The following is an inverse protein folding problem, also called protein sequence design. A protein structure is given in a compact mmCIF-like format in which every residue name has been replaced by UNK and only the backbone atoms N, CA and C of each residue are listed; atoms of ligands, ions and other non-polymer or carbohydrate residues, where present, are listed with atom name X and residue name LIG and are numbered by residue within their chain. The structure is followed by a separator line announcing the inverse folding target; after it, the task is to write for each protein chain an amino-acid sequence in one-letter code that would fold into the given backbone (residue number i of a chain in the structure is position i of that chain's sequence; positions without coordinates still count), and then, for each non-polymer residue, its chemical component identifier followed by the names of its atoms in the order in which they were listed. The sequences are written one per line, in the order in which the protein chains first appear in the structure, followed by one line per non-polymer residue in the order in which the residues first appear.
data_IF_325756159294
#
_entry.id   IF_325756159294
#
_cell.length_a   1.000
_cell.length_b   1.000
_cell.length_c   1.000
_cell.angle_alpha   90.00
_cell.angle_beta   90.00
_cell.angle_gamma   90.00
#
_symmetry.space_group_name_H-M   'P 1'
#
loop_
_entity.id
_entity.type
_entity.pdbx_description
1 polymer ?
#
# COMPACT_ATOMS: atom_id res chain seq x y z
N UNK A 1 -4.53 -6.59 -0.64
CA UNK A 1 -3.51 -7.37 -0.84
C UNK A 1 -2.77 -7.72 -0.06
N UNK A 2 -2.70 -7.70 1.61
CA UNK A 2 -1.80 -8.19 2.60
C UNK A 2 -2.80 -9.12 3.28
N UNK A 3 -4.27 -9.21 3.12
CA UNK A 3 -4.79 -10.37 3.65
C UNK A 3 -4.56 -11.95 3.22
N UNK A 4 -4.11 -11.99 1.51
CA UNK A 4 -3.52 -13.21 0.91
C UNK A 4 -2.08 -13.68 1.70
N UNK A 5 -1.19 -12.56 1.80
CA UNK A 5 -0.07 -13.27 2.76
C UNK A 5 -0.52 -13.18 4.19
N UNK A 6 -1.44 -12.86 4.74
CA UNK A 6 -1.82 -13.01 6.14
C UNK A 6 -2.39 -14.67 6.00
N UNK A 7 -3.03 -15.18 5.00
CA UNK A 7 -3.70 -16.74 4.71
C UNK A 7 -2.77 -17.45 4.34
N UNK A 8 -1.57 -17.10 3.78
CA UNK A 8 -0.74 -18.03 3.40
C UNK A 8 0.28 -18.16 4.39
N UNK A 9 0.31 -17.59 5.60
CA UNK A 9 1.76 -17.40 7.15
C UNK A 9 0.82 -18.29 7.98
N UNK A 10 -0.30 -17.90 8.40
CA UNK A 10 -1.18 -18.61 9.10
C UNK A 10 -1.18 -20.29 9.18
N UNK A 11 -1.41 -20.93 8.31
CA UNK A 11 -1.13 -22.09 8.02
C UNK A 11 0.09 -22.64 8.53
N UNK A 12 1.51 -21.92 8.27
CA UNK A 12 2.89 -22.22 8.61
C UNK A 12 2.56 -22.31 9.96
N UNK A 13 2.58 -21.18 10.46
CA UNK A 13 2.12 -20.79 11.58
C UNK A 13 1.58 -21.09 12.90
N UNK A 14 0.72 -22.67 12.67
CA UNK A 14 -0.31 -23.44 13.11
C UNK A 14 0.31 -23.79 14.70
N UNK A 15 1.31 -24.17 14.97
CA UNK A 15 2.13 -24.72 16.16
C UNK A 15 2.17 -23.06 16.84
N UNK A 16 1.97 -21.91 16.81
CA UNK A 16 2.15 -20.59 17.22
C UNK A 16 0.76 -19.62 17.32
N UNK A 17 0.38 -20.37 17.74
CA UNK A 17 -1.62 -19.77 18.01
C UNK A 17 -1.37 -18.20 18.41
N UNK A 18 -0.41 -17.83 19.72
CA UNK A 18 -0.59 -16.49 20.01
C UNK A 18 0.31 -15.58 18.62
N UNK A 19 1.11 -16.57 17.95
CA UNK A 19 1.71 -15.34 16.78
C UNK A 19 0.87 -15.07 15.91
N UNK A 20 -0.09 -16.49 15.53
CA UNK A 20 -1.18 -16.21 14.40
C UNK A 20 -2.01 -14.67 14.96
N UNK A 21 -2.33 -15.03 16.22
CA UNK A 21 -3.57 -13.70 16.72
C UNK A 21 -2.63 -12.36 16.66
N UNK A 22 -1.24 -12.46 17.23
CA UNK A 22 -0.93 -11.60 16.95
C UNK A 22 -0.37 -10.60 15.67
N UNK A 23 -0.14 -11.26 14.15
CA UNK A 23 -0.38 -10.92 13.18
C UNK A 23 -1.70 -11.14 12.63
N UNK A 24 -2.70 -11.68 12.92
CA UNK A 24 -3.91 -10.75 12.53
C UNK A 24 -4.53 -9.52 12.37
N UNK A 25 -3.99 -9.15 14.16
CA UNK A 25 -4.02 -7.74 14.45
C UNK A 25 -2.95 -6.84 13.94
N UNK A 26 -1.74 -7.06 14.02
CA UNK A 26 -0.64 -6.20 13.02
C UNK A 26 -1.41 -6.43 11.96
N UNK A 27 -1.29 -7.12 10.86
CA UNK A 27 -1.47 -6.96 9.40
C UNK A 27 -2.59 -5.27 9.16
N UNK A 28 -3.69 -5.74 9.44
CA UNK A 28 -4.65 -4.38 9.45
C UNK A 28 -4.47 -3.52 9.91
N UNK A 29 -3.76 -3.43 11.14
CA UNK A 29 -3.17 -2.24 12.15
C UNK A 29 -1.97 -1.63 11.27
N UNK A 30 -1.51 -2.22 10.83
CA UNK A 30 0.09 -1.75 9.76
C UNK A 30 0.22 -1.41 8.27
N UNK A 31 -1.36 -1.85 7.97
CA UNK A 31 -1.87 -1.10 6.64
C UNK A 31 -2.90 0.00 6.82
N UNK A 32 -3.53 0.05 7.88
CA UNK A 32 -4.30 1.31 8.60
C UNK A 32 -3.56 2.47 8.61
N UNK A 33 -2.45 2.10 9.16
CA UNK A 33 -1.30 3.31 9.60
C UNK A 33 -0.34 3.53 8.71
N UNK A 34 0.09 2.59 7.81
CA UNK A 34 1.08 2.90 6.49
C UNK A 34 0.49 3.80 5.80
N UNK A 35 -1.16 4.04 5.64
CA UNK A 35 -1.62 4.70 4.85
C UNK A 35 -1.27 6.23 4.55
N UNK A 36 -1.33 6.68 6.30
CA UNK A 36 -0.39 8.37 6.10
C UNK A 36 0.73 8.57 5.80
N UNK A 37 1.65 7.50 5.19
CA UNK A 37 2.97 7.88 4.18
C UNK A 37 2.75 8.29 3.25
N UNK A 38 1.22 7.91 2.52
CA UNK A 38 1.32 8.96 1.16
C UNK A 38 -0.09 9.95 1.14
N UNK A 39 -0.03 10.80 0.19
CA UNK A 39 -0.89 11.83 0.57
C UNK A 39 -2.36 11.43 -0.28
N UNK A 40 -2.20 10.16 -1.02
CA UNK A 40 -3.23 9.25 -1.56
C UNK A 40 -3.44 8.05 -0.88
N UNK A 41 -2.92 7.71 0.35
CA UNK A 41 -2.84 6.96 0.73
C UNK A 41 -4.14 6.83 1.59
N UNK A 42 -4.99 7.30 2.28
CA UNK A 42 -6.46 7.70 2.49
C UNK A 42 -7.19 9.12 1.49
N UNK A 43 -8.97 8.76 1.69
CA UNK A 43 -9.39 10.08 0.78
C UNK A 43 -9.27 11.03 1.99
N UNK A 44 -9.22 10.67 3.46
CA UNK A 44 -9.68 11.83 4.50
C UNK A 44 -8.23 13.12 4.72
N UNK A 45 -7.07 12.13 3.54
CA UNK A 45 -5.79 13.45 3.50
C UNK A 45 -6.23 14.76 2.30
N UNK A 46 -7.00 14.27 1.58
CA UNK A 46 -7.37 14.57 0.06
C UNK A 46 -8.75 15.86 0.90
N UNK A 47 -9.67 15.71 1.41
CA UNK A 47 -10.68 16.36 2.62
C UNK A 47 -9.83 17.05 3.16
N UNK A 48 -8.91 16.74 4.16
CA UNK A 48 -8.38 17.22 5.13
C UNK A 48 -7.64 18.91 4.21
N UNK A 49 -6.85 18.42 3.26
CA UNK A 49 -5.78 19.54 2.36
C UNK A 49 -7.36 20.58 1.64
N UNK A 50 -8.69 19.78 0.91
CA UNK A 50 -9.11 20.97 0.87
C UNK A 50 -9.94 22.13 1.82
N UNK A 51 -10.26 21.23 2.89
CA UNK A 51 -10.63 22.12 4.14
C UNK A 51 -9.73 23.35 4.49
N UNK A 52 -8.20 23.20 4.74
CA UNK A 52 -7.33 24.13 4.86
C UNK A 52 -7.18 24.91 3.77
N UNK A 53 -7.72 24.61 2.75
CA UNK A 53 -7.61 25.29 1.01
C UNK A 53 -8.71 26.28 1.27
N UNK A 54 -10.14 25.84 1.93
CA UNK A 54 -11.47 26.48 1.64
C UNK A 54 -11.16 27.48 3.24
N UNK A 55 -9.89 27.50 3.85
CA UNK A 55 -9.87 28.22 5.04
C UNK A 55 -9.06 29.35 4.84
N UNK A 56 -8.43 29.30 3.61
CA UNK A 56 -7.48 29.79 3.26
C UNK A 56 -5.94 29.95 3.30
N UNK A 57 -6.01 28.89 3.62
CA UNK A 57 -4.52 27.88 3.88
C UNK A 57 -4.11 27.70 3.24
N UNK A 58 -2.58 27.59 2.89
CA UNK A 58 -1.54 26.88 1.59
C UNK A 58 -2.41 24.88 1.95
N UNK A 59 -2.90 23.95 0.50
CA UNK A 59 -3.09 23.41 0.55
C UNK A 59 -1.63 22.48 0.68
N UNK A 60 -1.93 20.74 0.89
CA UNK A 60 -0.67 20.28 1.02
C UNK A 60 -0.35 19.25 -0.43
N UNK A 61 0.87 19.89 -0.58
CA UNK A 61 1.05 19.04 -1.69
C UNK A 61 1.45 17.34 -1.77
N UNK A 62 2.00 16.41 -2.41
CA UNK A 62 2.22 15.40 -2.21
C UNK A 62 3.82 15.00 -1.41
N UNK A 63 4.67 15.79 -1.98
CA UNK A 63 5.86 15.53 -1.55
C UNK A 63 6.34 16.41 0.26
N UNK A 64 5.22 17.53 0.24
CA UNK A 64 5.10 17.97 1.88
C UNK A 64 4.35 17.07 2.46
N UNK A 65 3.32 16.39 1.88
CA UNK A 65 2.68 15.55 2.72
C UNK A 65 3.74 13.94 2.93
N UNK A 66 4.21 13.64 2.04
CA UNK A 66 5.06 12.50 2.28
C UNK A 66 6.22 12.58 3.59
N UNK A 67 7.01 14.06 3.66
CA UNK A 67 8.09 14.70 4.19
C UNK A 67 7.45 14.27 5.75
N UNK A 68 6.55 14.72 5.92
CA UNK A 68 5.77 14.41 7.37
C UNK A 68 4.99 13.08 7.37
N UNK A 69 4.29 12.76 6.94
CA UNK A 69 3.28 11.17 6.95
C UNK A 69 4.01 10.69 6.68
N UNK A 70 5.35 10.45 5.71
CA UNK A 70 6.25 9.13 6.03
C UNK A 70 7.01 8.33 7.11
N UNK A 71 7.61 9.47 7.52
CA UNK A 71 8.40 9.21 9.12
C UNK A 71 7.29 8.73 10.12
N UNK A 72 5.73 9.35 10.40
CA UNK A 72 4.98 9.02 11.15
C UNK A 72 4.77 7.62 10.79
N UNK A 73 4.26 7.25 9.68
CA UNK A 73 3.76 6.15 9.44
C UNK A 73 5.01 5.01 9.80
N UNK A 74 5.95 4.83 9.39
CA UNK A 74 7.49 4.44 9.85
C UNK A 74 7.68 4.08 11.64
N UNK A 75 7.19 5.27 12.42
CA UNK A 75 7.50 5.12 13.59
C UNK A 75 6.10 4.57 14.02
N UNK A 76 4.95 4.89 13.67
CA UNK A 76 3.49 4.53 14.50
C UNK A 76 3.34 3.07 13.83
N UNK A 77 3.54 2.30 12.44
CA UNK A 77 3.68 0.96 12.28
C UNK A 77 4.36 -0.01 13.00
N UNK A 78 6.12 0.67 13.36
CA UNK A 78 7.14 0.07 13.87
C UNK A 78 6.62 -0.05 15.79
N UNK A 79 6.04 1.04 15.90
CA UNK A 79 5.26 0.74 17.42
C UNK A 79 3.97 -0.26 17.81
N UNK A 80 2.80 -0.15 17.13
CA UNK A 80 2.11 -1.15 16.48
C UNK A 80 2.26 -2.15 16.80
N UNK A 81 3.23 -2.92 15.42
CA UNK A 81 4.28 -4.24 15.83
C UNK A 81 4.53 -4.69 17.35
N UNK A 82 5.57 -3.67 17.35
CA UNK A 82 6.12 -4.00 18.78
C UNK A 82 4.79 -4.00 20.06
N UNK A 83 3.83 -2.99 20.08
CA UNK A 83 2.84 -3.36 20.86
C UNK A 83 2.04 -4.30 20.33
N UNK A 84 1.54 -4.50 19.65
CA UNK A 84 0.86 -6.37 19.57
C UNK A 84 1.40 -7.62 19.81
N UNK A 85 3.06 -7.22 19.76
CA UNK A 85 3.60 -8.51 20.00
C UNK A 85 3.84 -8.56 21.44
N UNK A 86 3.70 -7.74 22.01
CA UNK A 86 4.30 -7.19 23.88
C UNK A 86 3.19 -7.98 23.98
N UNK A 87 1.64 -7.70 23.58
CA UNK A 87 0.72 -7.47 24.29
C UNK A 87 -0.05 -9.03 24.13
N UNK A 88 0.48 -9.72 23.08
CA UNK A 88 -0.21 -10.94 22.60
C UNK A 88 1.10 -12.05 22.19
N UNK A 89 2.11 -12.19 23.12
CA UNK A 89 3.14 -13.29 22.31
C UNK A 89 3.83 -12.95 23.42
N UNK A 90 4.47 -14.39 24.05
CA UNK A 90 5.38 -14.52 25.16
C UNK A 90 6.61 -14.13 24.88
N UNK A 91 7.48 -13.54 25.89
CA UNK A 91 9.60 -13.79 25.61
C UNK A 91 9.59 -15.10 24.63
N UNK A 92 9.05 -16.25 24.84
CA UNK A 92 9.93 -17.39 24.49
C UNK A 92 9.34 -17.46 22.96
N UNK A 93 7.67 -17.30 22.68
CA UNK A 93 7.53 -17.28 21.33
C UNK A 93 8.03 -15.55 20.48
N UNK A 94 8.83 -14.91 21.09
CA UNK A 94 9.57 -13.83 20.40
C UNK A 94 11.24 -14.67 20.17
N UNK A 95 11.63 -15.03 21.24
CA UNK A 95 13.46 -15.39 21.14
C UNK A 95 13.27 -17.09 20.58
N UNK A 96 12.21 -17.53 20.01
CA UNK A 96 12.20 -18.42 18.95
C UNK A 96 12.52 -18.07 17.42
N UNK A 97 13.47 -18.57 16.63
CA UNK A 97 13.84 -18.13 15.40
C UNK A 97 12.59 -18.97 14.35
N UNK A 98 12.10 -18.36 13.53
CA UNK A 98 11.07 -18.42 12.44
C UNK A 98 11.76 -19.07 11.33
N UNK A 99 11.39 -20.54 11.13
CA UNK A 99 12.13 -21.67 10.11
C UNK A 99 11.16 -21.54 9.05
N UNK A 100 10.70 -20.03 8.41
CA UNK A 100 10.04 -20.19 7.17
C UNK A 100 10.67 -20.15 6.02
N UNK A 101 10.56 -21.74 5.53
CA UNK A 101 11.04 -21.53 3.90
C UNK A 101 9.88 -20.37 3.05
N UNK A 102 10.73 -20.06 1.86
CA UNK A 102 10.06 -19.56 0.74
C UNK A 102 9.07 -20.19 -0.12
N UNK A 103 9.42 -21.83 -0.03
CA UNK A 103 8.93 -23.05 -0.58
C UNK A 103 7.35 -23.34 0.46
N UNK A 104 7.43 -22.89 1.19
CA UNK A 104 6.24 -23.34 2.62
C UNK A 104 4.89 -22.59 1.74
N UNK A 105 5.57 -20.95 2.00
CA UNK A 105 4.73 -19.79 1.64
C UNK A 105 4.33 -20.11 0.19
N UNK A 106 5.03 -20.52 -0.78
CA UNK A 106 4.54 -20.78 -2.44
C UNK A 106 3.43 -21.65 -2.40
N UNK A 107 3.75 -22.73 -1.64
CA UNK A 107 2.69 -23.95 -1.44
C UNK A 107 1.43 -23.29 -1.59
N UNK A 108 0.79 -22.29 -0.95
CA UNK A 108 0.14 -21.93 -0.07
C UNK A 108 -0.54 -20.48 -0.91
N UNK A 109 0.45 -20.23 -1.38
CA UNK A 109 -0.06 -18.67 -2.41
C UNK A 109 0.41 -18.83 -3.96
N UNK A 110 -0.94 -19.40 -4.43
CA UNK A 110 -1.22 -20.05 -6.15
C UNK A 110 -0.04 -18.40 -7.22
N UNK A 111 0.70 -18.03 -6.20
CA UNK A 111 1.12 -16.95 -6.70
C UNK A 111 3.05 -17.55 -6.77
N UNK A 112 3.71 -16.86 -7.76
CA UNK A 112 4.88 -17.17 -7.67
C UNK A 112 6.02 -16.32 -6.71
N UNK A 113 6.16 -16.25 -5.82
CA UNK A 113 7.00 -15.36 -4.51
C UNK A 113 8.22 -14.90 -5.33
N UNK A 114 8.60 -16.25 -5.76
CA UNK A 114 10.56 -15.75 -6.53
C UNK A 114 10.61 -16.31 -7.77
N UNK A 115 11.36 -15.53 -8.30
CA UNK A 115 11.64 -15.70 -9.66
C UNK A 115 12.48 -14.34 -10.26
N UNK A 116 12.88 -13.98 -11.64
CA UNK A 116 13.56 -13.48 -12.06
C UNK A 116 12.55 -12.60 -12.16
N UNK A 117 12.27 -10.97 -12.56
CA UNK A 117 11.83 -10.26 -12.83
C UNK A 117 11.57 -10.50 -14.32
N UNK A 118 9.91 -10.26 -14.51
CA UNK A 118 9.70 -10.34 -15.70
C UNK A 118 10.14 -9.09 -16.51
N UNK A 119 10.18 -9.27 -17.99
CA UNK A 119 9.73 -7.37 -18.87
C UNK A 119 8.36 -6.99 -18.64
N UNK A 120 7.61 -7.45 -18.06
CA UNK A 120 6.44 -7.07 -18.09
C UNK A 120 6.37 -6.11 -16.48
N UNK A 121 6.70 -7.23 -15.32
CA UNK A 121 7.41 -6.29 -14.03
C UNK A 121 7.70 -5.37 -14.29
N UNK A 122 9.00 -5.40 -15.17
CA UNK A 122 9.89 -4.48 -14.46
C UNK A 122 9.73 -3.16 -15.83
N UNK A 123 8.49 -2.92 -16.94
CA UNK A 123 7.57 -2.13 -17.36
C UNK A 123 6.79 -1.10 -16.36
N UNK A 124 6.40 -1.86 -15.68
CA UNK A 124 5.65 -1.37 -14.66
C UNK A 124 5.45 -1.34 -13.10
N UNK A 125 6.71 -1.64 -12.92
CA UNK A 125 7.56 -0.86 -11.81
C UNK A 125 8.51 0.67 -12.32
N UNK A 126 8.40 0.75 -13.94
CA UNK A 126 9.41 1.75 -14.48
C UNK A 126 8.09 2.90 -14.17
N UNK A 127 6.97 2.46 -15.22
CA UNK A 127 5.97 3.91 -14.72
C UNK A 127 5.52 3.73 -13.88
N UNK A 128 5.35 3.02 -12.31
CA UNK A 128 4.89 3.23 -11.15
C UNK A 128 5.96 4.51 -10.91
N UNK A 129 7.19 4.34 -11.04
CA UNK A 129 8.52 5.12 -10.90
C UNK A 129 8.37 6.98 -11.26
N UNK A 130 7.73 6.60 -12.41
CA UNK A 130 7.76 7.74 -12.95
C UNK A 130 6.32 8.77 -12.70
N UNK A 131 5.45 7.74 -12.68
CA UNK A 131 4.13 8.49 -11.97
C UNK A 131 4.71 9.15 -10.55
N UNK A 132 5.28 8.58 -9.52
CA UNK A 132 5.59 8.66 -8.23
C UNK A 132 6.34 10.31 -8.37
N UNK A 133 7.21 9.80 -9.30
CA UNK A 133 8.18 11.40 -9.84
C UNK A 133 7.68 12.44 -9.67
N UNK A 134 6.89 12.30 -10.65
CA UNK A 134 5.88 13.43 -11.43
C UNK A 134 4.65 14.28 -10.07
N UNK A 135 4.59 13.17 -9.44
CA UNK A 135 3.91 13.63 -7.70
C UNK A 135 4.32 14.36 -7.43
N UNK A 136 5.84 14.32 -7.16
CA UNK A 136 6.49 14.89 -6.19
C UNK A 136 7.15 15.97 -6.95
N UNK A 137 7.30 16.47 -7.85
CA UNK A 137 7.61 17.30 -8.95
C UNK A 137 6.41 17.97 -9.02
N UNK A 138 5.14 17.54 -8.57
CA UNK A 138 3.84 18.48 -8.31
C UNK A 138 3.79 20.39 -8.29
N UNK A 139 4.96 20.50 -6.96
CA UNK A 139 5.17 22.01 -7.27
C UNK A 139 6.07 23.03 -8.00
N UNK A 140 6.44 21.96 -9.07
CA UNK A 140 7.77 22.36 -9.83
C UNK A 140 6.47 22.62 -11.61
N UNK A 141 5.80 21.66 -11.69
CA UNK A 141 4.91 21.37 -13.13
C UNK A 141 3.86 22.38 -13.18
N UNK A 142 3.20 22.15 -11.70
CA UNK A 142 1.66 22.67 -11.06
C UNK A 142 0.67 21.62 -12.16
N UNK A 143 0.94 20.32 -12.26
CA UNK A 143 -0.13 19.19 -13.23
C UNK A 143 -1.07 19.09 -11.66
N UNK A 144 -2.04 18.62 -11.87
CA UNK A 144 -2.95 17.95 -10.58
C UNK A 144 -2.56 16.48 -10.60
N UNK A 145 -2.23 15.57 -9.30
CA UNK A 145 -1.98 14.02 -9.46
C UNK A 145 -2.90 13.70 -9.73
N UNK A 146 -4.15 13.80 -10.12
CA UNK A 146 -5.41 12.85 -10.67
C UNK A 146 -5.03 13.12 -12.78
N UNK A 147 -4.50 13.95 -12.79
CA UNK A 147 -4.11 13.89 -14.44
C UNK A 147 -3.22 12.84 -14.67
N UNK A 148 -1.70 13.13 -13.69
CA UNK A 148 -0.58 12.27 -13.67
C UNK A 148 -0.98 10.88 -13.60
N UNK A 149 -1.58 10.34 -12.53
CA UNK A 149 -1.98 9.24 -12.55
C UNK A 149 -2.87 8.58 -13.53
N UNK A 150 -4.26 9.50 -13.69
CA UNK A 150 -4.94 9.49 -15.16
C UNK A 150 -4.36 8.75 -16.43
N UNK A 151 -2.90 9.36 -16.87
CA UNK A 151 -1.94 9.69 -17.78
C UNK A 151 -1.09 7.87 -17.15
N UNK A 152 -0.93 7.79 -16.37
CA UNK A 152 -0.09 6.77 -15.94
C UNK A 152 -0.78 5.30 -16.36
N UNK A 153 -2.07 5.33 -15.66
CA UNK A 153 -3.17 4.57 -15.81
C UNK A 153 -3.35 3.66 -17.71
N UNK A 154 -3.82 5.11 -18.13
CA UNK A 154 -3.53 4.89 -19.78
C UNK A 154 -2.37 4.36 -20.13
N UNK A 155 -1.12 4.93 -19.91
CA UNK A 155 0.13 4.03 -20.26
C UNK A 155 0.14 2.96 -20.10
N UNK A 156 -0.49 2.09 -18.89
CA UNK A 156 -0.16 0.69 -18.24
C UNK A 156 -1.13 -0.03 -18.98
N UNK A 157 -2.48 0.84 -19.65
CA UNK A 157 -3.34 0.11 -20.79
C UNK A 157 -2.91 0.24 -21.96
N UNK A 158 -1.89 1.06 -22.29
CA UNK A 158 -1.44 0.80 -23.81
C UNK A 158 -1.04 -0.08 -24.11
N UNK A 159 -1.14 -0.90 -25.97
CA UNK A 159 -0.99 -1.61 -26.47
C UNK A 159 1.00 -1.86 -26.79
N UNK A 160 1.56 -0.81 -26.24
CA UNK A 160 3.11 -0.54 -26.69
C UNK A 160 3.30 -0.65 -25.09
N UNK A 161 3.18 0.07 -24.43
CA UNK A 161 4.18 0.28 -22.72
C UNK A 161 3.31 -0.84 -21.56
N UNK A 162 2.02 -1.16 -22.49
CA UNK A 162 0.64 -1.68 -21.16
C UNK A 162 1.41 -3.11 -20.31
N UNK A 163 1.01 -3.25 -19.48
CA UNK A 163 1.24 -4.75 -18.75
C UNK A 163 -0.19 -5.37 -18.82
N UNK A 164 -1.19 -4.41 -18.65
CA UNK A 164 -3.11 -4.91 -18.64
C UNK A 164 -3.50 -4.58 -19.47
N UNK A 165 -4.38 -5.04 -20.23
CA UNK A 165 -5.96 -4.92 -21.68
C UNK A 165 -6.64 -3.93 -20.15
N UNK A 166 -7.41 -2.19 -20.75
CA UNK A 166 -7.69 -1.65 -20.41
C UNK A 166 -9.38 -2.32 -19.70
N UNK A 167 -9.42 -3.41 -20.46
CA UNK A 167 -10.80 -3.97 -20.45
C UNK A 167 -10.44 -5.03 -18.57
N UNK A 168 -9.65 -5.21 -18.59
CA UNK A 168 -9.04 -5.78 -17.16
C UNK A 168 -9.26 -5.22 -16.09
N UNK A 169 -8.28 -3.87 -16.25
CA UNK A 169 -8.29 -2.92 -15.91
C UNK A 169 -9.69 -2.04 -15.37
N UNK A 170 -10.41 -1.82 -15.81
CA UNK A 170 -11.33 -1.40 -15.82
C UNK A 170 -12.38 -2.41 -14.67
N UNK A 171 -12.39 -3.43 -15.59
CA UNK A 171 -13.34 -4.64 -14.30
C UNK A 171 -12.98 -4.71 -12.76
N UNK A 172 -11.51 -4.77 -12.65
CA UNK A 172 -10.88 -4.76 -11.51
C UNK A 172 -10.47 -3.32 -10.71
N UNK A 173 -11.57 -2.41 -11.14
CA UNK A 173 -11.82 -0.90 -10.18
C UNK A 173 -12.88 -1.32 -9.24
N UNK A 174 -12.65 -1.30 -8.51
CA UNK A 174 -13.69 -1.39 -7.39
C UNK A 174 -14.59 0.69 -7.02
N UNK A 175 -15.40 -0.30 -8.03
CA UNK A 175 -16.37 0.99 -8.60
C UNK A 175 -17.58 1.78 -7.16
N UNK A 176 -17.68 0.92 -6.59
CA UNK A 176 -18.62 0.74 -5.52
C UNK A 176 -17.91 1.78 -4.54
N UNK A 177 -16.52 1.71 -4.06
CA UNK A 177 -15.81 2.41 -3.08
C UNK A 177 -15.40 3.79 -3.83
N UNK A 178 -14.72 3.58 -5.09
CA UNK A 178 -15.22 5.31 -5.98
C UNK A 178 -16.45 6.01 -5.71
N UNK A 179 -17.48 5.51 -6.24
CA UNK A 179 -18.73 6.32 -5.98
C UNK A 179 -19.20 6.73 -4.44
N UNK A 180 -19.08 5.56 -3.53
CA UNK A 180 -18.77 6.31 -2.09
C UNK A 180 -18.03 7.33 -1.48
N UNK A 181 -17.10 7.29 -2.15
CA UNK A 181 -16.11 8.76 -1.79
C UNK A 181 -16.17 9.79 -2.35
N UNK A 182 -17.33 9.63 -3.98
CA UNK A 182 -17.61 10.57 -4.98
C UNK A 182 -18.77 11.37 -3.82
N UNK A 183 -19.82 10.37 -3.26
CA UNK A 183 -20.65 10.87 -2.82
C UNK A 183 -20.90 11.43 -1.29
N UNK A 184 -19.48 11.51 -0.41
CA UNK A 184 -19.16 11.74 0.66
C UNK A 184 -17.77 12.73 0.64
N UNK A 185 -17.63 13.78 -0.35
CA UNK A 185 -16.53 14.64 -1.07
C UNK A 185 -17.64 16.31 -1.31
#
# INVERSE_FOLDING_TARGET
MAMPVFMALAPVLRDRPALVRALALAFPSVILLSAVASYLGAGAHLITSQILVGRGYPGFSFANWMLYGLPLAVVSSVACVELVLALFTSREDRCQALSISVSDLQSHTGIPISGRVTPAQGRAAWLVAVVIVLWCMEPVHGIHPAVIALAGGLAMSSNSLGVVSLGKALKSVPWSLLIFMAATL
#
